data_IF_723043106397
#
_entry.id   IF_723043106397
#
_cell.length_a   1.000
_cell.length_b   1.000
_cell.length_c   1.000
_cell.angle_alpha   90.00
_cell.angle_beta   90.00
_cell.angle_gamma   90.00
#
_symmetry.space_group_name_H-M   'P 1'
#
loop_
_entity.id
_entity.type
_entity.pdbx_description
1 polymer ?
#
# COMPACT_ATOMS: atom_id res chain seq x y z
N UNK A 1 -43.48 60.17 -34.74
CA UNK A 1 -44.51 59.01 -33.66
C UNK A 1 -44.64 58.23 -34.16
N UNK A 2 -44.18 56.63 -33.77
CA UNK A 2 -42.85 56.03 -33.60
C UNK A 2 -42.57 54.94 -34.57
N UNK A 3 -41.71 54.23 -34.62
CA UNK A 3 -41.27 53.19 -34.31
C UNK A 3 -39.51 52.90 -33.38
N UNK A 4 -39.19 52.50 -32.45
CA UNK A 4 -38.17 51.87 -32.07
C UNK A 4 -37.13 51.54 -32.88
N UNK A 5 -35.71 52.44 -32.29
CA UNK A 5 -34.59 51.76 -32.12
C UNK A 5 -34.73 50.67 -31.56
N UNK A 6 -34.12 49.22 -31.80
CA UNK A 6 -33.75 47.72 -31.35
C UNK A 6 -32.65 47.71 -32.08
N UNK A 7 -31.47 48.13 -31.88
CA UNK A 7 -30.44 47.49 -32.16
C UNK A 7 -29.98 46.54 -30.87
N UNK A 8 -29.69 45.57 -30.97
CA UNK A 8 -29.14 44.79 -30.33
C UNK A 8 -28.19 43.13 -30.90
N UNK A 9 -27.13 42.95 -29.96
CA UNK A 9 -25.94 42.18 -31.05
C UNK A 9 -26.29 40.69 -31.31
N UNK A 10 -26.09 40.10 -32.24
CA UNK A 10 -25.52 38.41 -32.36
C UNK A 10 -24.32 38.13 -33.29
N UNK A 11 -23.31 38.02 -32.89
CA UNK A 11 -22.27 37.44 -33.10
C UNK A 11 -20.04 37.83 -32.96
N UNK A 12 -20.42 37.96 -31.55
CA UNK A 12 -18.92 38.36 -31.43
C UNK A 12 -19.27 37.46 -30.29
N UNK A 13 -18.35 36.74 -29.81
CA UNK A 13 -17.63 35.92 -28.70
C UNK A 13 -17.51 34.64 -28.93
N UNK A 14 -16.30 34.08 -29.96
CA UNK A 14 -15.92 33.07 -29.78
C UNK A 14 -14.41 33.62 -28.97
N UNK A 15 -14.02 34.17 -28.07
CA UNK A 15 -12.96 34.60 -26.94
C UNK A 15 -13.22 34.36 -25.65
N UNK A 16 -14.25 33.71 -25.15
CA UNK A 16 -14.53 33.72 -23.87
C UNK A 16 -14.55 32.21 -22.55
N UNK A 17 -14.54 31.21 -23.38
CA UNK A 17 -13.84 29.94 -22.77
C UNK A 17 -12.25 30.24 -22.69
N UNK A 18 -11.44 30.71 -23.75
CA UNK A 18 -10.16 30.72 -23.57
C UNK A 18 -9.81 31.92 -22.32
N UNK A 19 -10.15 32.26 -21.19
CA UNK A 19 -10.23 33.04 -20.31
C UNK A 19 -10.89 32.51 -19.12
N UNK A 20 -11.53 31.43 -18.83
CA UNK A 20 -11.65 30.94 -17.76
C UNK A 20 -10.44 29.78 -17.27
N UNK A 21 -10.06 29.09 -18.40
CA UNK A 21 -8.72 28.25 -17.78
C UNK A 21 -7.59 29.20 -17.33
N UNK A 22 -6.99 30.36 -18.32
CA UNK A 22 -6.32 31.21 -17.81
C UNK A 22 -5.69 31.57 -16.44
N UNK A 23 -6.63 31.78 -15.59
CA UNK A 23 -6.97 32.18 -14.31
C UNK A 23 -7.02 31.43 -13.34
N UNK A 24 -7.15 30.16 -13.55
CA UNK A 24 -7.05 29.20 -12.52
C UNK A 24 -5.58 28.55 -12.34
N UNK A 25 -4.54 28.71 -13.28
CA UNK A 25 -3.44 28.15 -13.78
C UNK A 25 -2.21 29.35 -12.88
N UNK A 26 -2.64 30.37 -12.80
CA UNK A 26 -2.26 31.49 -12.05
C UNK A 26 -2.09 31.72 -10.58
N UNK A 27 -2.42 30.48 -9.66
CA UNK A 27 -2.76 31.09 -8.20
C UNK A 27 -1.75 30.05 -7.56
N UNK A 28 -0.78 29.28 -7.68
CA UNK A 28 -0.21 27.86 -7.80
C UNK A 28 1.50 28.09 -8.83
N UNK A 29 1.80 28.94 -8.48
CA UNK A 29 3.20 28.74 -9.48
C UNK A 29 4.37 28.09 -8.50
N UNK A 30 5.01 27.19 -9.01
CA UNK A 30 6.36 26.60 -8.86
C UNK A 30 7.47 27.08 -7.69
N UNK A 31 8.02 26.29 -7.58
CA UNK A 31 9.50 25.38 -8.10
C UNK A 31 9.46 23.76 -7.39
N UNK A 32 9.26 23.09 -8.71
CA UNK A 32 9.54 21.32 -7.96
C UNK A 32 11.10 21.40 -8.71
N UNK A 33 11.41 22.29 -9.62
CA UNK A 33 13.25 21.92 -10.32
C UNK A 33 13.87 22.41 -9.30
N UNK A 34 14.05 22.83 -8.17
CA UNK A 34 15.07 23.34 -7.42
C UNK A 34 15.38 22.34 -6.17
N UNK A 35 14.14 21.14 -6.10
CA UNK A 35 14.52 20.39 -5.26
C UNK A 35 15.49 19.30 -5.62
N UNK A 36 15.77 18.87 -6.67
CA UNK A 36 16.52 18.10 -7.18
C UNK A 36 18.36 18.12 -7.40
N UNK A 37 18.28 19.46 -7.03
CA UNK A 37 19.67 20.13 -6.27
C UNK A 37 20.39 19.92 -4.77
N UNK A 38 19.53 20.01 -4.56
CA UNK A 38 19.53 19.86 -2.46
C UNK A 38 19.58 18.60 -2.12
N UNK A 39 18.79 17.89 -2.94
CA UNK A 39 18.67 16.07 -3.00
C UNK A 39 20.55 15.50 -3.22
N UNK A 40 21.09 15.97 -4.45
CA UNK A 40 22.46 15.77 -4.82
C UNK A 40 23.49 15.58 -4.25
N UNK A 41 23.29 16.89 -3.37
CA UNK A 41 24.15 17.80 -2.19
C UNK A 41 23.98 16.77 -1.10
N UNK A 42 23.17 15.91 -0.71
CA UNK A 42 22.74 15.39 0.06
C UNK A 42 23.15 13.56 0.19
N UNK A 43 23.26 13.65 -1.19
CA UNK A 43 23.64 11.97 -1.42
C UNK A 43 24.92 11.93 -1.71
N UNK A 44 25.52 12.89 -2.43
CA UNK A 44 27.21 13.24 -2.29
C UNK A 44 27.70 12.97 -1.01
N UNK A 45 27.24 13.76 0.27
CA UNK A 45 27.63 13.45 1.63
C UNK A 45 27.56 12.68 2.21
N UNK A 46 26.09 11.81 1.91
CA UNK A 46 26.15 10.49 1.81
C UNK A 46 26.95 9.11 1.71
N UNK A 47 27.45 9.68 0.26
CA UNK A 47 28.44 8.73 -0.83
C UNK A 47 29.87 9.04 -0.16
N UNK A 48 30.10 10.19 0.37
CA UNK A 48 31.41 10.40 0.88
C UNK A 48 31.60 9.50 2.19
N UNK A 49 30.20 9.46 3.21
CA UNK A 49 30.59 8.64 4.27
C UNK A 49 30.32 7.19 4.31
N UNK A 50 29.76 6.84 3.11
CA UNK A 50 29.82 5.44 2.85
C UNK A 50 30.91 4.97 2.21
N UNK A 51 32.01 5.91 1.92
CA UNK A 51 33.20 5.69 0.74
C UNK A 51 34.26 5.51 2.20
N UNK A 52 34.44 6.15 3.06
CA UNK A 52 35.46 5.54 4.00
C UNK A 52 35.13 4.34 4.98
N UNK A 53 33.63 4.19 4.65
CA UNK A 53 33.12 2.68 5.42
C UNK A 53 33.62 1.52 4.74
N UNK A 54 34.70 1.68 3.42
CA UNK A 54 34.86 0.41 2.32
C UNK A 54 34.23 -0.51 1.56
N UNK A 55 33.05 0.15 1.66
CA UNK A 55 31.69 -0.40 0.87
C UNK A 55 31.22 -0.02 -0.63
N UNK A 56 32.43 0.98 -1.50
CA UNK A 56 32.20 1.61 -2.50
C UNK A 56 32.91 0.69 -3.21
N UNK A 57 32.66 -0.46 -4.03
CA UNK A 57 32.57 -1.17 -5.48
C UNK A 57 32.09 -0.17 -6.07
N UNK A 58 33.59 0.44 -7.04
CA UNK A 58 33.40 1.10 -8.31
C UNK A 58 33.19 0.39 -9.59
N UNK A 59 31.89 0.47 -10.00
CA UNK A 59 31.80 -0.41 -11.60
C UNK A 59 31.70 1.03 -11.85
N UNK A 60 33.00 1.02 -13.41
CA UNK A 60 33.00 1.68 -14.39
C UNK A 60 31.79 0.71 -15.36
N UNK A 61 30.99 1.70 -15.58
CA UNK A 61 29.84 1.48 -16.77
C UNK A 61 30.27 2.35 -17.72
N UNK A 62 30.66 1.55 -19.07
CA UNK A 62 30.80 1.94 -20.01
C UNK A 62 29.99 3.09 -20.69
N UNK A 63 29.89 3.57 -21.24
CA UNK A 63 28.66 4.67 -21.79
C UNK A 63 27.75 4.35 -23.09
N UNK A 64 26.59 3.62 -22.30
CA UNK A 64 26.01 3.49 -23.25
C UNK A 64 25.17 4.51 -24.82
N UNK A 65 25.55 5.74 -24.44
CA UNK A 65 25.54 6.72 -25.11
C UNK A 65 26.00 6.28 -26.76
N UNK A 66 26.48 5.69 -26.77
CA UNK A 66 27.19 5.19 -28.48
C UNK A 66 26.22 4.25 -29.27
N UNK A 67 24.98 3.94 -28.68
CA UNK A 67 24.37 2.84 -29.19
C UNK A 67 22.97 3.21 -29.46
N UNK A 68 22.12 4.09 -28.53
CA UNK A 68 20.99 4.73 -28.97
C UNK A 68 20.84 5.41 -30.02
N UNK A 69 19.68 4.65 -30.84
CA UNK A 69 19.08 5.45 -32.35
C UNK A 69 17.62 6.04 -31.28
N UNK A 70 18.24 7.40 -31.35
CA UNK A 70 17.26 8.62 -30.87
C UNK A 70 16.00 9.01 -31.48
N UNK A 71 15.23 7.65 -32.46
CA UNK A 71 14.11 7.50 -32.91
C UNK A 71 13.10 6.43 -32.73
N UNK A 72 12.77 5.55 -31.76
CA UNK A 72 11.61 4.99 -31.35
C UNK A 72 11.33 4.78 -30.19
N UNK A 73 11.37 5.15 -28.26
CA UNK A 73 10.91 4.82 -27.82
C UNK A 73 10.42 6.51 -26.89
N UNK A 74 8.81 7.32 -27.15
CA UNK A 74 8.56 7.79 -25.99
C UNK A 74 7.76 6.92 -24.65
N UNK A 75 8.20 5.80 -24.76
CA UNK A 75 7.27 4.41 -23.48
C UNK A 75 8.52 5.47 -22.55
N UNK A 76 9.61 5.67 -22.30
CA UNK A 76 10.29 5.76 -20.85
C UNK A 76 9.45 7.02 -19.57
N UNK A 77 9.07 7.71 -20.60
CA UNK A 77 8.12 8.75 -19.33
C UNK A 77 7.03 8.10 -18.08
N UNK A 78 6.25 7.10 -18.99
CA UNK A 78 5.16 6.18 -18.94
C UNK A 78 5.77 5.22 -17.96
N UNK A 79 6.79 4.12 -18.46
CA UNK A 79 7.14 3.32 -17.51
C UNK A 79 7.69 3.86 -16.08
N UNK A 80 8.31 4.87 -16.61
CA UNK A 80 8.79 5.79 -14.69
C UNK A 80 7.74 5.99 -14.08
N UNK A 81 6.33 6.54 -14.73
CA UNK A 81 5.02 6.93 -13.58
C UNK A 81 4.43 5.59 -13.77
N UNK A 82 4.31 4.68 -14.41
CA UNK A 82 3.20 3.47 -14.16
C UNK A 82 4.05 2.91 -12.73
N UNK A 83 5.85 2.60 -12.88
CA UNK A 83 6.13 1.59 -12.08
C UNK A 83 6.67 2.82 -10.49
N UNK A 84 6.28 4.06 -10.64
CA UNK A 84 6.67 4.40 -9.27
C UNK A 84 5.47 4.21 -8.58
N UNK A 85 3.81 4.52 -9.60
CA UNK A 85 2.96 4.33 -8.92
C UNK A 85 2.67 3.03 -8.22
N UNK A 86 2.68 1.93 -8.95
CA UNK A 86 2.98 0.46 -8.79
C UNK A 86 3.59 0.07 -7.74
N UNK A 87 5.07 0.31 -7.28
CA UNK A 87 6.13 0.13 -6.42
C UNK A 87 5.78 1.08 -5.30
N UNK A 88 4.91 2.05 -5.52
CA UNK A 88 4.42 2.83 -4.53
C UNK A 88 3.35 2.19 -4.28
N UNK A 89 2.34 1.61 -4.61
CA UNK A 89 1.16 1.04 -4.53
C UNK A 89 1.74 0.12 -3.28
N UNK A 90 2.24 -1.38 -3.74
CA UNK A 90 3.03 -1.70 -2.65
C UNK A 90 3.36 -1.77 -1.62
N UNK A 91 4.58 -0.57 -1.72
CA UNK A 91 4.81 -0.12 -0.36
C UNK A 91 3.77 0.11 0.43
N UNK A 92 3.21 0.95 0.23
CA UNK A 92 1.73 1.33 1.09
C UNK A 92 1.19 0.34 1.64
N UNK A 93 0.78 -0.96 0.60
CA UNK A 93 0.30 -2.34 0.98
C UNK A 93 1.21 -3.08 2.44
N UNK A 94 2.24 -2.87 2.02
CA UNK A 94 2.97 -3.21 3.09
C UNK A 94 3.59 -2.48 4.41
N UNK A 95 3.11 -1.26 4.42
CA UNK A 95 2.80 -0.12 5.39
C UNK A 95 1.60 -0.55 6.03
N UNK A 96 1.07 -0.42 4.99
CA UNK A 96 -0.80 -0.59 6.40
C UNK A 96 -1.06 -2.20 6.79
N UNK A 97 -0.17 -3.44 6.59
CA UNK A 97 -0.36 -4.51 6.47
C UNK A 97 1.25 -4.72 8.20
N UNK A 98 1.71 -4.10 8.14
CA UNK A 98 2.66 -3.44 9.69
C UNK A 98 1.66 -2.53 10.66
N UNK A 99 1.38 -2.16 9.94
CA UNK A 99 0.51 -0.56 10.92
C UNK A 99 -0.39 -1.67 11.36
N UNK A 100 -1.75 -2.33 11.16
CA UNK A 100 -2.08 -3.29 11.24
C UNK A 100 -1.75 -4.22 12.47
N UNK A 101 -0.51 -4.98 12.21
CA UNK A 101 -0.09 -5.74 12.98
C UNK A 101 0.64 -5.26 14.37
N UNK A 102 0.95 -3.80 14.32
CA UNK A 102 1.86 -2.99 15.03
C UNK A 102 0.04 -2.90 16.25
N UNK A 103 -0.97 -2.99 15.84
CA UNK A 103 -2.13 -2.12 16.65
C UNK A 103 -2.89 -3.65 17.07
N UNK A 104 -2.66 -4.84 16.69
CA UNK A 104 -3.07 -5.88 16.99
C UNK A 104 -2.43 -6.76 17.82
N UNK A 105 -1.15 -6.75 17.57
CA UNK A 105 -0.27 -7.49 18.87
C UNK A 105 -0.36 -7.15 20.55
N UNK A 106 -0.27 -5.57 20.63
CA UNK A 106 -0.57 -5.08 21.91
C UNK A 106 -1.48 -5.10 22.13
N UNK A 107 -2.82 -5.00 21.30
CA UNK A 107 -4.48 -5.37 21.87
C UNK A 107 -4.51 -6.88 22.15
N UNK A 108 -3.56 -7.56 21.54
CA UNK A 108 -3.61 -8.94 21.80
C UNK A 108 -3.02 -9.49 23.33
N UNK A 109 -1.53 -8.83 23.59
CA UNK A 109 -1.19 -8.40 24.88
C UNK A 109 -1.54 -7.77 25.61
N UNK A 110 -2.34 -6.91 25.47
CA UNK A 110 -2.83 -6.83 26.55
C UNK A 110 -4.55 -7.49 26.90
N UNK A 111 -5.02 -8.31 26.17
CA UNK A 111 -5.63 -9.15 26.54
C UNK A 111 -5.63 -10.44 27.38
N UNK A 112 -4.16 -10.88 27.14
CA UNK A 112 -3.57 -12.11 27.78
C UNK A 112 -2.77 -11.58 29.32
N UNK A 113 -2.63 -10.48 29.15
CA UNK A 113 -1.82 -9.87 30.42
C UNK A 113 -3.57 -9.31 31.16
N UNK A 114 -4.13 -9.89 31.41
CA UNK A 114 -5.04 -9.78 32.42
C UNK A 114 -4.73 -9.63 33.90
N UNK A 115 -4.68 -8.52 34.82
CA UNK A 115 -4.41 -8.52 36.34
C UNK A 115 -2.97 -9.08 36.70
N UNK A 116 -2.12 -8.58 35.81
CA UNK A 116 -0.34 -9.36 36.12
C UNK A 116 0.13 -10.30 36.23
N UNK A 117 -0.91 -11.65 35.49
CA UNK A 117 -0.48 -12.78 35.68
C UNK A 117 -0.63 -13.44 34.23
N UNK A 118 0.34 -14.05 33.56
CA UNK A 118 0.00 -14.81 32.11
C UNK A 118 -0.83 -15.89 32.70
N UNK A 119 -1.99 -15.50 32.19
CA UNK A 119 -3.34 -17.09 32.12
C UNK A 119 -2.68 -17.80 30.80
N UNK A 120 -1.77 -18.84 30.87
CA UNK A 120 -1.83 -19.77 29.78
C UNK A 120 -2.82 -20.69 29.71
N UNK A 121 -3.73 -21.05 30.44
CA UNK A 121 -4.85 -21.87 30.14
C UNK A 121 -6.08 -21.38 31.24
N UNK A 122 -7.42 -21.08 30.27
CA UNK A 122 -7.96 -20.89 31.29
C UNK A 122 -9.13 -22.35 31.01
N UNK A 123 -9.84 -22.63 32.15
CA UNK A 123 -11.06 -23.84 32.01
C UNK A 123 -11.78 -24.20 30.82
N UNK A 124 -12.12 -24.85 30.41
CA UNK A 124 -12.57 -24.92 29.04
C UNK A 124 -14.59 -25.24 29.58
N UNK A 125 -14.78 -23.83 29.49
CA UNK A 125 -16.39 -24.13 29.97
C UNK A 125 -17.15 -24.35 28.45
N UNK A 126 -18.01 -25.09 28.27
CA UNK A 126 -18.69 -25.78 26.48
C UNK A 126 -19.72 -24.82 26.39
N UNK A 127 -19.36 -23.04 26.75
CA UNK A 127 -20.35 -21.86 26.35
C UNK A 127 -19.64 -21.23 24.97
N UNK A 128 -20.62 -21.07 23.65
CA UNK A 128 -19.91 -21.02 22.57
C UNK A 128 -19.71 -19.39 22.42
N UNK A 129 -19.55 -18.74 23.52
CA UNK A 129 -19.27 -17.02 24.11
C UNK A 129 -17.79 -17.60 24.99
N UNK A 130 -17.53 -18.70 25.76
CA UNK A 130 -16.26 -18.84 26.24
C UNK A 130 -15.34 -19.52 25.41
N UNK A 131 -15.74 -20.44 24.05
CA UNK A 131 -14.81 -21.24 23.07
C UNK A 131 -14.76 -19.70 22.12
N UNK A 132 -14.86 -18.98 21.89
CA UNK A 132 -14.56 -17.55 21.25
C UNK A 132 -13.43 -16.60 21.93
N UNK A 133 -13.83 -16.66 22.94
CA UNK A 133 -13.36 -15.80 24.07
C UNK A 133 -12.14 -16.48 24.26
N UNK A 134 -12.06 -17.73 24.27
CA UNK A 134 -10.79 -18.40 24.65
C UNK A 134 -9.23 -18.28 24.49
N UNK A 135 -8.30 -17.92 25.14
CA UNK A 135 -7.13 -18.08 25.49
C UNK A 135 -6.26 -18.61 23.73
N UNK A 136 -7.29 -19.73 23.15
CA UNK A 136 -6.47 -20.39 22.01
C UNK A 136 -6.83 -19.46 20.65
N UNK A 137 -7.68 -18.54 20.71
CA UNK A 137 -8.10 -17.90 19.58
C UNK A 137 -7.21 -16.46 19.76
N UNK A 138 -7.28 -16.32 20.49
CA UNK A 138 -6.10 -14.82 20.47
C UNK A 138 -4.56 -15.77 20.07
N UNK A 139 -3.98 -16.85 20.77
CA UNK A 139 -2.57 -17.29 20.07
C UNK A 139 -2.85 -17.79 18.67
N UNK A 140 -4.11 -17.68 18.39
CA UNK A 140 -4.22 -18.12 16.39
C UNK A 140 -4.05 -16.62 15.93
N UNK A 141 -4.73 -15.86 16.67
CA UNK A 141 -4.90 -14.69 15.65
C UNK A 141 -3.19 -13.87 15.84
N UNK A 142 -2.07 -14.47 17.30
CA UNK A 142 -0.84 -13.87 17.15
C UNK A 142 -0.09 -14.98 15.90
N UNK A 143 0.10 -16.17 16.14
CA UNK A 143 0.48 -16.88 15.32
C UNK A 143 -0.22 -16.42 13.36
N UNK A 144 -1.20 -16.21 13.10
CA UNK A 144 -1.76 -14.96 12.05
C UNK A 144 -1.15 -13.83 11.41
N UNK A 145 -0.47 -12.59 12.97
CA UNK A 145 0.43 -12.12 12.59
C UNK A 145 1.81 -12.00 12.35
N UNK A 146 2.08 -13.32 13.35
CA UNK A 146 3.55 -13.65 12.53
C UNK A 146 2.99 -14.09 11.51
N UNK A 147 2.71 -14.97 10.89
CA UNK A 147 2.95 -14.84 9.09
C UNK A 147 2.46 -13.82 8.52
N UNK A 148 1.47 -12.45 8.59
CA UNK A 148 1.44 -11.37 8.02
C UNK A 148 2.77 -10.49 8.17
N UNK A 149 3.33 -10.58 9.11
CA UNK A 149 5.30 -10.05 8.87
C UNK A 149 6.01 -10.79 7.90
N UNK A 150 5.77 -12.75 8.39
CA UNK A 150 6.37 -12.55 7.36
C UNK A 150 6.23 -12.05 5.65
N UNK A 151 4.94 -12.81 5.60
CA UNK A 151 4.17 -12.52 4.41
C UNK A 151 4.76 -10.95 3.26
N UNK A 152 4.42 -9.79 4.58
CA UNK A 152 5.57 -8.72 4.00
C UNK A 152 6.41 -8.63 3.73
N UNK A 153 7.71 -9.64 4.73
CA UNK A 153 8.76 -9.47 3.83
C UNK A 153 9.41 -10.17 2.79
N UNK A 154 8.11 -11.47 2.20
CA UNK A 154 8.41 -12.09 1.37
C UNK A 154 8.31 -10.74 -0.01
N UNK A 155 7.13 -10.13 0.36
CA UNK A 155 6.37 -8.94 -0.96
C UNK A 155 7.77 -8.30 -0.66
N UNK A 156 8.40 -7.20 0.39
CA UNK A 156 9.70 -6.53 -0.06
C UNK A 156 10.75 -7.18 -0.81
N UNK A 157 10.84 -8.22 -0.46
CA UNK A 157 11.98 -9.44 -1.41
C UNK A 157 11.64 -9.20 -2.77
N UNK A 158 10.50 -9.71 -2.91
CA UNK A 158 9.38 -9.77 -4.18
C UNK A 158 9.80 -8.65 -4.78
N UNK A 159 9.75 -7.27 -4.08
CA UNK A 159 10.08 -6.04 -5.21
C UNK A 159 10.84 -5.72 -5.18
N UNK A 160 12.13 -5.71 -4.07
CA UNK A 160 13.51 -5.90 -4.49
C UNK A 160 14.32 -6.07 -5.71
N UNK A 161 13.90 -7.74 -5.82
CA UNK A 161 14.45 -8.50 -6.66
C UNK A 161 13.81 -8.96 -8.08
N UNK A 162 12.47 -7.95 -7.70
CA UNK A 162 11.83 -8.31 -9.32
C UNK A 162 11.13 -9.91 -9.62
N UNK A 163 11.25 -10.55 -8.47
CA UNK A 163 11.09 -11.87 -8.41
C UNK A 163 9.40 -12.23 -8.59
N UNK A 164 8.72 -12.36 -9.31
CA UNK A 164 7.16 -13.01 -9.83
C UNK A 164 6.97 -14.23 -9.35
N UNK A 165 7.64 -14.85 -8.97
CA UNK A 165 7.32 -16.27 -7.90
C UNK A 165 6.57 -15.38 -6.81
N UNK A 166 7.56 -14.76 -6.09
CA UNK A 166 7.40 -14.50 -4.80
C UNK A 166 5.74 -13.31 -4.71
N UNK A 167 5.59 -12.36 -5.88
CA UNK A 167 4.73 -11.61 -5.73
C UNK A 167 3.55 -12.58 -6.25
N UNK A 168 3.65 -13.14 -6.83
CA UNK A 168 2.44 -14.54 -7.10
C UNK A 168 2.06 -15.41 -5.80
N UNK A 169 2.94 -15.59 -4.88
CA UNK A 169 3.01 -16.02 -3.54
C UNK A 169 2.04 -14.99 -2.52
N UNK A 170 2.95 -14.22 -2.53
CA UNK A 170 2.06 -12.80 -1.59
C UNK A 170 0.76 -12.81 -2.55
N UNK A 171 0.43 -12.67 -3.48
CA UNK A 171 -0.87 -12.55 -4.21
C UNK A 171 -2.13 -13.54 -3.62
N UNK A 172 -1.58 -15.37 -3.66
CA UNK A 172 -2.07 -16.06 -3.31
C UNK A 172 -2.63 -16.04 -1.76
N UNK A 173 -1.70 -15.20 -0.55
CA UNK A 173 -1.73 -15.14 0.48
C UNK A 173 -2.90 -14.30 0.96
N UNK A 174 -2.93 -13.23 0.22
CA UNK A 174 -3.57 -11.78 0.46
C UNK A 174 -5.12 -12.64 0.11
N UNK A 175 -5.73 -13.24 -0.76
CA UNK A 175 -6.68 -14.11 -0.75
C UNK A 175 -7.12 -14.89 0.65
N UNK A 176 -6.25 -15.97 0.65
CA UNK A 176 -6.00 -16.52 1.98
C UNK A 176 -6.41 -15.39 3.58
N UNK A 177 -5.49 -14.54 3.25
CA UNK A 177 -5.68 -14.06 5.00
C UNK A 177 -6.91 -12.72 4.63
N UNK A 178 -7.99 -12.77 3.69
CA UNK A 178 -9.05 -12.12 3.16
C UNK A 178 -10.16 -13.17 3.88
N UNK A 179 -10.07 -14.56 3.67
CA UNK A 179 -10.94 -15.44 3.66
C UNK A 179 -10.72 -15.61 5.70
N UNK A 180 -9.67 -15.61 6.36
CA UNK A 180 -9.46 -15.80 7.54
C UNK A 180 -10.20 -14.30 8.12
N UNK A 181 -9.68 -13.15 7.93
CA UNK A 181 -10.56 -12.08 8.12
C UNK A 181 -11.64 -11.76 8.41
N UNK A 182 -12.74 -12.43 7.35
CA UNK A 182 -14.39 -12.40 6.82
C UNK A 182 -14.30 -13.16 7.84
N UNK A 183 -14.12 -14.82 8.48
CA UNK A 183 -14.19 -15.89 9.15
C UNK A 183 -14.29 -15.36 10.40
N UNK A 184 -13.22 -14.42 10.75
CA UNK A 184 -12.64 -14.06 12.38
C UNK A 184 -13.78 -12.43 13.09
N UNK A 185 -13.61 -12.17 11.60
CA UNK A 185 -15.22 -10.45 11.95
C UNK A 185 -16.55 -11.39 11.94
N UNK A 186 -16.81 -12.14 11.61
CA UNK A 186 -18.36 -12.76 11.57
C UNK A 186 -18.51 -13.37 12.96
N UNK A 187 -17.27 -14.07 13.28
CA UNK A 187 -17.09 -15.01 14.70
C UNK A 187 -17.25 -14.11 15.82
N UNK A 188 -16.08 -13.06 15.99
CA UNK A 188 -16.48 -11.88 16.42
C UNK A 188 -17.40 -11.07 17.08
N UNK A 189 -18.00 -11.22 15.76
CA UNK A 189 -19.41 -10.46 15.45
C UNK A 189 -20.61 -11.73 16.15
N UNK A 190 -20.78 -12.63 15.82
CA UNK A 190 -21.36 -13.51 16.53
C UNK A 190 -21.41 -14.05 18.07
N UNK A 191 -19.76 -13.83 18.36
CA UNK A 191 -19.68 -14.24 19.79
C UNK A 191 -20.35 -12.78 20.40
N UNK A 192 -19.69 -11.37 20.11
CA UNK A 192 -20.54 -10.42 20.61
C UNK A 192 -22.34 -10.10 20.94
N UNK A 193 -23.00 -10.76 19.59
CA UNK A 193 -23.81 -10.69 20.02
C UNK A 193 -24.81 -12.10 20.90
N UNK A 194 -24.13 -13.12 21.60
CA UNK A 194 -23.81 -13.94 22.28
C UNK A 194 -24.19 -13.27 23.97
N UNK A 195 -25.04 -13.83 24.49
CA UNK A 195 -25.53 -13.19 25.61
C UNK A 195 -24.24 -13.85 26.81
N UNK A 196 -23.14 -12.96 27.48
CA UNK A 196 -22.17 -13.19 28.42
C UNK A 196 -21.52 -12.15 28.69
N UNK A 197 -20.54 -12.32 30.05
CA UNK A 197 -20.26 -11.70 30.92
C UNK A 197 -19.46 -10.90 30.53
N UNK A 198 -18.81 -11.09 29.08
CA UNK A 198 -17.78 -10.22 28.54
C UNK A 198 -18.18 -9.40 27.31
N UNK A 199 -19.63 -8.92 27.36
CA UNK A 199 -20.21 -8.38 25.85
C UNK A 199 -19.90 -7.04 25.64
N UNK A 200 -19.10 -6.97 24.64
CA UNK A 200 -18.72 -5.08 24.42
C UNK A 200 -18.22 -4.11 25.14
N UNK A 201 -16.79 -5.19 25.64
CA UNK A 201 -15.72 -4.71 26.17
C UNK A 201 -14.86 -3.75 25.12
N UNK A 202 -14.48 -2.26 25.39
CA UNK A 202 -13.71 -1.44 24.77
C UNK A 202 -12.65 -2.32 23.96
N UNK A 203 -12.08 -3.27 24.11
CA UNK A 203 -10.94 -3.78 23.55
C UNK A 203 -11.47 -4.92 22.30
N UNK A 204 -12.94 -5.47 22.86
CA UNK A 204 -13.26 -6.59 21.87
C UNK A 204 -14.06 -5.52 20.54
N UNK A 205 -14.75 -4.42 21.10
CA UNK A 205 -14.75 -3.34 19.86
C UNK A 205 -14.13 -2.72 19.01
N UNK A 206 -12.40 -2.39 19.40
CA UNK A 206 -11.58 -1.99 18.53
C UNK A 206 -11.06 -3.06 18.03
N UNK A 207 -11.05 -4.13 19.09
CA UNK A 207 -10.98 -5.47 17.77
C UNK A 207 -11.97 -6.00 16.37
N UNK A 208 -13.21 -5.69 16.64
CA UNK A 208 -14.12 -5.90 15.35
C UNK A 208 -14.05 -4.59 14.69
N UNK A 209 -13.34 -3.55 14.94
CA UNK A 209 -13.65 -2.31 14.26
C UNK A 209 -12.19 -2.48 13.40
N UNK A 210 -10.93 -3.08 13.83
CA UNK A 210 -9.42 -3.39 13.40
C UNK A 210 -9.73 -4.28 12.15
N UNK A 211 -10.65 -5.56 12.44
CA UNK A 211 -11.12 -6.59 10.95
C UNK A 211 -11.92 -5.61 10.54
N UNK A 212 -12.88 -5.15 11.16
CA UNK A 212 -13.79 -4.20 9.73
C UNK A 212 -13.08 -3.50 8.90
N UNK A 213 -12.20 -2.93 9.14
CA UNK A 213 -11.17 -2.09 8.58
C UNK A 213 -10.18 -2.58 7.52
N UNK A 214 -10.19 -4.05 8.02
CA UNK A 214 -8.99 -4.28 7.43
C UNK A 214 -9.48 -5.41 5.94
N UNK A 215 -11.05 -5.53 6.00
CA UNK A 215 -11.56 -6.31 4.69
C UNK A 215 -11.34 -5.51 3.63
N UNK A 216 -11.89 -3.79 3.33
CA UNK A 216 -11.45 -3.18 2.59
C UNK A 216 -9.76 -3.20 1.92
N UNK A 217 -9.03 -2.80 3.07
CA UNK A 217 -7.91 -2.83 2.69
C UNK A 217 -7.13 -4.32 1.77
N UNK A 218 -7.57 -5.42 2.19
CA UNK A 218 -7.17 -6.19 1.73
C UNK A 218 -7.62 -6.12 0.03
N UNK A 219 -8.75 -6.13 0.21
CA UNK A 219 -9.16 -5.81 -1.24
C UNK A 219 -9.03 -4.97 -2.13
N UNK A 220 -8.29 -4.24 -1.56
CA UNK A 220 -7.69 -2.97 -2.26
C UNK A 220 -5.97 -3.40 -2.38
N UNK A 221 -5.38 -4.05 -1.90
CA UNK A 221 -4.40 -4.83 -1.90
C UNK A 221 -4.24 -5.74 -2.53
N UNK A 222 -5.08 -6.66 -3.27
CA UNK A 222 -5.32 -7.55 -3.65
C UNK A 222 -4.91 -6.94 -5.39
N UNK A 223 -5.76 -5.50 -5.21
CA UNK A 223 -6.25 -5.05 -6.90
C UNK A 223 -4.59 -4.39 -7.19
N UNK A 224 -4.08 -4.03 -6.30
CA UNK A 224 -2.50 -3.37 -6.79
C UNK A 224 -1.45 -4.41 -6.55
N UNK A 225 -1.63 -5.69 -5.87
CA UNK A 225 -0.67 -6.90 -6.40
C UNK A 225 -0.49 -7.63 -7.60
N UNK A 226 -1.82 -7.83 -8.07
CA UNK A 226 -2.76 -7.72 -9.21
C UNK A 226 -1.64 -6.83 -10.58
N UNK A 227 -2.01 -5.95 -10.93
CA UNK A 227 -1.35 -4.19 -11.15
C UNK A 227 0.09 -4.54 -10.89
N UNK A 228 0.40 -4.74 -9.84
CA UNK A 228 2.11 -5.19 -9.89
C UNK A 228 2.76 -6.08 -10.74
N UNK A 229 2.07 -7.86 -10.29
CA UNK A 229 1.68 -8.34 -11.36
C UNK A 229 2.18 -8.61 -12.64
N UNK A 230 0.99 -7.87 -13.26
CA UNK A 230 0.54 -7.72 -14.68
C UNK A 230 1.76 -6.50 -15.27
N UNK A 231 2.72 -5.39 -14.68
CA UNK A 231 3.38 -4.72 -14.65
C UNK A 231 4.46 -5.32 -14.70
N UNK A 232 4.63 -5.98 -14.04
CA UNK A 232 6.10 -6.63 -14.11
C UNK A 232 6.42 -8.46 -14.97
N UNK A 233 5.22 -8.80 -15.07
CA UNK A 233 4.92 -9.89 -16.54
C UNK A 233 5.58 -9.18 -17.79
N UNK A 234 4.91 -7.74 -18.15
CA UNK A 234 5.40 -7.15 -19.23
C UNK A 234 6.62 -6.80 -19.42
N UNK A 235 7.38 -6.20 -17.74
CA UNK A 235 8.25 -5.63 -18.20
C UNK A 235 9.36 -6.36 -18.46
N UNK A 236 9.35 -8.00 -17.92
CA UNK A 236 10.43 -9.14 -18.30
C UNK A 236 10.18 -9.75 -20.22
N UNK A 237 8.49 -9.25 -20.71
CA UNK A 237 8.85 -9.55 -21.77
C UNK A 237 9.05 -8.44 -22.63
N UNK A 238 9.77 -7.08 -22.62
CA UNK A 238 10.23 -6.12 -23.52
C UNK A 238 11.32 -6.40 -22.86
N UNK A 239 12.30 -6.73 -21.73
CA UNK A 239 13.55 -7.29 -21.89
C UNK A 239 13.37 -8.30 -22.79
N UNK A 240 13.29 -9.27 -22.76
CA UNK A 240 13.28 -10.39 -23.88
C UNK A 240 13.26 -9.84 -24.72
N UNK A 241 12.48 -9.16 -25.63
CA UNK A 241 12.78 -8.63 -26.82
C UNK A 241 13.55 -7.30 -26.87
N UNK A 242 13.76 -6.90 -26.08
CA UNK A 242 15.28 -6.13 -26.25
C UNK A 242 16.66 -6.71 -26.61
N UNK A 243 16.99 -7.66 -25.39
CA UNK A 243 17.97 -8.83 -25.78
C UNK A 243 18.22 -9.67 -27.11
N UNK A 244 16.86 -9.51 -27.93
CA UNK A 244 17.07 -10.39 -29.40
C UNK A 244 17.04 -9.15 -30.42
#
# INVERSE_FOLDING_TARGET
MPMATISNPSSASSDSEASVESGLKRMFGLPQCMRKSSRRATVEKVRGALGSLGLGRSNRVAPIAAKVRERHLEMEPLCCLSSCLVRGGCTAVLAFEVVFVIFTIPLIAHKIYDGGRFKFWSRFELNFNAIMTHQAFYYLLLIFDLVILFMVFVLSRGLVRFDKKLLRLHWRFDFFALGFNIICFVLLILALSSQGPQTWSTANTVLVVCFAAQIPMQLWAISVVKSCYDFFSLLHVFIALGES
#
